data_IF_393491285388
#
_entry.id   IF_393491285388
#
_cell.length_a   1.000
_cell.length_b   1.000
_cell.length_c   1.000
_cell.angle_alpha   90.00
_cell.angle_beta   90.00
_cell.angle_gamma   90.00
#
_symmetry.space_group_name_H-M   'P 1'
#
loop_
_entity.id
_entity.type
_entity.pdbx_description
1 polymer ?
#
# COMPACT_ATOMS: atom_id res chain seq x y z
N UNK A 1 7.15 -25.76 -2.76
CA UNK A 1 8.11 -24.84 -2.14
C UNK A 1 7.55 -23.67 -2.42
N UNK A 2 7.66 -21.99 -1.70
CA UNK A 2 7.39 -20.63 -2.07
C UNK A 2 8.76 -20.69 -3.11
N UNK A 3 8.48 -19.89 -4.14
CA UNK A 3 9.92 -19.60 -4.67
C UNK A 3 9.97 -18.16 -4.15
N UNK A 4 11.13 -17.48 -4.53
CA UNK A 4 11.65 -15.62 -3.57
C UNK A 4 10.29 -14.94 -4.77
N UNK A 5 10.08 -15.00 -6.45
CA UNK A 5 8.47 -14.64 -6.07
C UNK A 5 7.38 -14.52 -5.22
N UNK A 6 6.77 -15.84 -5.10
CA UNK A 6 6.02 -15.33 -4.47
C UNK A 6 5.78 -15.01 -2.94
N UNK A 7 7.29 -15.33 -2.67
CA UNK A 7 7.67 -14.61 -0.56
C UNK A 7 7.56 -12.63 -1.41
N UNK A 8 8.26 -12.63 -1.96
CA UNK A 8 8.40 -10.53 -1.73
C UNK A 8 7.30 -10.61 -2.97
N UNK A 9 6.18 -10.92 -3.66
CA UNK A 9 4.85 -10.32 -3.61
C UNK A 9 4.24 -10.50 -2.79
N UNK A 10 3.87 -11.60 -1.77
CA UNK A 10 3.12 -11.71 -0.73
C UNK A 10 3.68 -10.48 0.50
N UNK A 11 5.02 -10.64 0.97
CA UNK A 11 5.23 -9.49 1.23
C UNK A 11 5.07 -8.03 1.21
N UNK A 12 5.20 -7.59 -0.15
CA UNK A 12 4.75 -6.29 -0.62
C UNK A 12 3.42 -6.01 -0.44
N UNK A 13 2.20 -7.12 -1.63
CA UNK A 13 0.82 -6.92 -0.86
C UNK A 13 0.41 -6.93 -0.11
N UNK A 14 0.54 -8.18 0.90
CA UNK A 14 0.06 -7.60 2.54
C UNK A 14 0.48 -6.72 3.35
N UNK A 15 1.96 -5.97 3.02
CA UNK A 15 2.01 -4.77 3.32
C UNK A 15 1.47 -3.39 2.76
N UNK A 16 1.45 -3.28 1.55
CA UNK A 16 0.45 -2.16 0.79
C UNK A 16 -1.05 -2.61 1.03
N UNK A 17 -1.71 -3.44 1.61
CA UNK A 17 -2.99 -4.03 1.90
C UNK A 17 -3.19 -3.47 3.15
N UNK A 18 -2.03 -3.76 4.05
CA UNK A 18 -2.40 -3.43 5.92
C UNK A 18 -2.16 -1.54 5.84
N UNK A 19 -1.75 -1.70 4.91
CA UNK A 19 -0.92 0.50 4.66
C UNK A 19 -2.44 0.89 3.99
N UNK A 20 -3.24 0.57 3.46
CA UNK A 20 -4.49 1.08 2.75
C UNK A 20 -5.46 0.39 3.91
N UNK A 21 -5.57 -0.34 4.31
CA UNK A 21 -6.67 -0.81 6.06
C UNK A 21 -6.14 -0.24 6.73
N UNK A 22 -5.20 0.12 7.62
CA UNK A 22 -4.98 0.84 8.15
C UNK A 22 -5.38 2.59 8.18
N UNK A 23 -5.31 2.91 6.69
CA UNK A 23 -5.58 4.50 6.62
C UNK A 23 -6.90 4.43 6.30
N UNK A 24 -7.88 3.88 5.56
CA UNK A 24 -8.60 3.57 4.96
C UNK A 24 -9.67 3.28 6.67
N UNK A 25 -9.43 2.58 7.40
CA UNK A 25 -10.40 2.17 8.71
C UNK A 25 -10.04 3.21 9.42
N UNK A 26 -9.02 4.07 9.85
CA UNK A 26 -9.18 5.64 10.42
C UNK A 26 -9.56 6.43 10.40
N UNK A 27 -10.12 6.57 8.64
CA UNK A 27 -10.98 7.66 7.58
C UNK A 27 -12.02 7.50 7.71
N UNK A 28 -12.74 6.27 7.63
CA UNK A 28 -14.24 5.84 8.19
C UNK A 28 -14.83 6.17 9.65
N UNK A 29 -13.68 5.10 10.47
CA UNK A 29 -13.85 5.22 12.11
C UNK A 29 -14.12 7.01 12.45
N UNK A 30 -13.17 7.28 12.22
CA UNK A 30 -13.02 9.34 12.75
C UNK A 30 -12.31 10.07 11.61
N UNK A 31 -13.42 10.46 10.74
CA UNK A 31 -13.05 11.01 9.80
C UNK A 31 -12.51 12.55 10.29
N UNK A 32 -12.77 13.36 11.34
CA UNK A 32 -12.82 14.54 11.94
C UNK A 32 -11.27 14.36 12.63
N UNK A 33 -10.90 13.45 13.49
CA UNK A 33 -9.35 12.89 13.98
C UNK A 33 -8.54 13.31 12.74
N UNK A 34 -8.95 12.35 11.35
CA UNK A 34 -7.68 12.85 10.21
C UNK A 34 -7.89 14.05 9.65
N UNK A 35 -9.13 14.65 9.59
CA UNK A 35 -8.73 15.52 8.96
C UNK A 35 -8.16 16.56 9.53
N UNK A 36 -7.91 16.34 10.95
CA UNK A 36 -7.11 17.56 12.04
C UNK A 36 -5.58 17.08 11.98
N UNK A 37 -5.44 15.61 11.57
CA UNK A 37 -3.69 15.50 11.98
C UNK A 37 -3.77 16.00 10.14
N UNK A 38 -4.25 16.14 9.19
CA UNK A 38 -4.07 16.61 7.93
C UNK A 38 -3.83 18.03 7.71
N UNK A 39 -4.51 18.66 8.73
CA UNK A 39 -5.30 20.46 8.87
C UNK A 39 -3.73 21.10 8.74
N UNK A 40 -3.36 21.61 7.61
CA UNK A 40 -2.16 22.67 8.04
C UNK A 40 -2.38 23.65 9.48
N UNK A 41 -0.69 24.06 9.67
CA UNK A 41 -0.47 24.77 10.92
C UNK A 41 -1.55 25.90 10.50
N UNK A 42 -1.65 26.91 9.40
CA UNK A 42 -2.21 27.88 8.87
C UNK A 42 -3.51 27.48 8.94
N UNK A 43 -4.34 26.80 9.17
CA UNK A 43 -5.70 26.60 8.98
C UNK A 43 -6.01 25.98 10.47
N UNK A 44 -5.37 26.02 11.49
CA UNK A 44 -5.50 25.02 12.57
C UNK A 44 -7.10 25.69 13.46
N UNK A 45 -7.53 27.10 12.98
CA UNK A 45 -8.64 27.59 14.02
C UNK A 45 -9.92 27.31 12.86
N UNK A 46 -9.79 26.86 12.22
CA UNK A 46 -10.68 25.93 10.79
C UNK A 46 -11.06 24.97 11.54
N UNK A 47 -12.91 24.47 11.76
CA UNK A 47 -13.61 23.31 11.99
C UNK A 47 -13.75 22.53 10.78
N UNK A 48 -13.69 21.20 10.76
CA UNK A 48 -13.83 20.46 10.12
C UNK A 48 -15.13 20.53 9.13
N UNK A 49 -15.44 20.88 8.00
CA UNK A 49 -16.71 21.32 7.05
C UNK A 49 -16.87 19.94 6.38
N UNK A 50 -18.19 19.74 5.93
CA UNK A 50 -19.10 18.25 5.47
C UNK A 50 -18.55 17.84 4.58
N UNK A 51 -18.01 18.94 4.04
CA UNK A 51 -17.40 18.48 2.37
C UNK A 51 -16.28 17.50 2.57
N UNK A 52 -15.34 18.37 3.55
CA UNK A 52 -13.97 17.06 3.91
C UNK A 52 -14.56 16.35 4.44
N UNK A 53 -15.10 15.98 5.51
CA UNK A 53 -15.81 14.87 6.01
C UNK A 53 -16.17 13.99 5.14
N UNK A 54 -16.65 14.06 3.96
CA UNK A 54 -17.65 13.40 3.44
C UNK A 54 -16.33 12.93 2.34
N UNK A 55 -15.38 13.61 1.51
CA UNK A 55 -14.35 13.29 0.95
C UNK A 55 -13.35 12.13 1.92
N UNK A 56 -12.99 12.58 2.89
CA UNK A 56 -12.55 11.90 3.73
C UNK A 56 -12.59 10.87 4.03
N UNK A 57 -13.94 10.21 4.27
CA UNK A 57 -14.84 9.16 4.72
C UNK A 57 -15.18 8.06 3.72
N UNK A 58 -15.17 8.83 2.32
CA UNK A 58 -15.21 8.27 0.60
C UNK A 58 -14.13 7.84 0.69
N UNK A 59 -12.61 8.27 0.79
CA UNK A 59 -11.61 8.25 0.46
C UNK A 59 -11.30 6.33 1.11
N UNK A 60 -11.54 6.95 2.76
CA UNK A 60 -11.08 5.66 3.53
C UNK A 60 -11.84 4.38 3.19
N UNK A 61 -13.44 4.23 2.25
CA UNK A 61 -14.13 3.42 1.59
C UNK A 61 -13.24 2.64 0.60
N UNK A 62 -12.42 3.67 -0.17
CA UNK A 62 -11.90 3.54 -1.55
C UNK A 62 -10.54 2.49 -0.90
N UNK A 63 -10.01 3.42 -0.26
CA UNK A 63 -8.51 2.36 0.50
C UNK A 63 -8.95 1.11 0.62
N UNK A 64 -10.21 0.63 1.87
CA UNK A 64 -10.47 -0.31 2.24
C UNK A 64 -10.47 -1.36 1.14
N UNK A 65 -11.53 -0.76 -0.45
CA UNK A 65 -11.97 -1.65 -0.94
C UNK A 65 -10.31 -2.23 -1.86
N UNK A 66 -9.68 -1.25 -1.67
CA UNK A 66 -8.05 -1.52 -2.60
C UNK A 66 -7.59 -2.41 -2.15
N UNK A 67 -7.71 -2.59 -0.44
CA UNK A 67 -6.98 -3.33 0.02
C UNK A 67 -7.51 -4.63 0.23
N UNK A 68 -8.67 -5.16 0.05
CA UNK A 68 -9.45 -6.27 -0.22
C UNK A 68 -9.09 -6.80 -1.49
N UNK A 69 -9.31 -5.84 -2.76
CA UNK A 69 -8.95 -6.33 -3.70
C UNK A 69 -7.41 -6.95 -3.70
N UNK A 70 -6.58 -5.94 -3.03
CA UNK A 70 -5.10 -6.34 -3.48
C UNK A 70 -4.80 -8.32 -2.56
N UNK A 71 -5.70 -8.19 -1.25
CA UNK A 71 -5.81 -9.27 -1.07
C UNK A 71 -6.40 -10.63 -1.69
N UNK A 72 -7.41 -10.31 -2.14
CA UNK A 72 -7.78 -11.27 -3.28
C UNK A 72 -6.87 -11.86 -4.16
N UNK A 73 -5.99 -10.95 -4.80
CA UNK A 73 -5.14 -11.43 -5.83
C UNK A 73 -3.71 -12.02 -4.98
N UNK A 74 -3.62 -12.54 -4.02
CA UNK A 74 -2.84 -13.08 -3.21
C UNK A 74 -2.97 -14.61 -2.88
N UNK A 75 -4.14 -14.94 -3.31
CA UNK A 75 -4.73 -16.20 -3.46
C UNK A 75 -4.94 -16.89 -1.83
N UNK A 76 -4.48 -15.64 -1.06
CA UNK A 76 -4.80 -15.96 0.35
C UNK A 76 -6.25 -16.73 1.19
N UNK A 77 -7.29 -15.56 0.09
CA UNK A 77 -8.60 -16.33 0.51
C UNK A 77 -9.18 -17.60 -0.96
N UNK A 78 -8.96 -19.05 -0.33
CA UNK A 78 -9.71 -19.87 -0.97
C UNK A 78 -10.91 -19.20 -2.25
N UNK A 79 -11.49 -19.12 -3.15
CA UNK A 79 -12.28 -19.16 -3.98
C UNK A 79 -12.68 -19.92 -4.69
N UNK A 80 -11.84 -20.92 -4.59
CA UNK A 80 -12.10 -22.47 -4.97
C UNK A 80 -11.48 -23.13 -4.10
N UNK A 81 -12.06 -24.58 -4.48
CA UNK A 81 -11.60 -25.61 -3.48
C UNK A 81 -10.62 -26.57 -4.50
N UNK A 82 -10.05 -26.00 -4.77
CA UNK A 82 -8.75 -26.16 -5.49
C UNK A 82 -7.41 -26.52 -4.72
N UNK A 83 -6.64 -27.17 -4.49
CA UNK A 83 -5.33 -27.59 -3.65
C UNK A 83 -4.53 -26.20 -3.64
N UNK A 84 -3.96 -25.78 -2.48
CA UNK A 84 -3.25 -24.92 -2.73
C UNK A 84 -1.69 -24.99 -3.32
N UNK A 85 -1.68 -26.20 -3.29
CA UNK A 85 -0.34 -26.10 -4.29
C UNK A 85 -0.51 -26.42 -5.30
N UNK A 86 -1.76 -25.79 -5.81
CA UNK A 86 -1.50 -25.42 -7.40
C UNK A 86 -0.98 -24.02 -7.79
N UNK A 87 -1.24 -23.10 -6.65
CA UNK A 87 -1.11 -21.55 -6.68
C UNK A 87 0.52 -20.83 -6.80
N UNK A 88 0.97 -21.87 -6.96
CA UNK A 88 2.74 -21.31 -6.97
C UNK A 88 2.95 -20.12 -8.06
N UNK A 89 2.12 -20.06 -9.09
CA UNK A 89 2.31 -18.55 -9.76
C UNK A 89 1.27 -18.01 -10.03
N UNK A 90 1.49 -16.26 -9.56
CA UNK A 90 0.47 -15.44 -9.66
C UNK A 90 0.24 -14.69 -10.77
N UNK A 91 -0.18 -14.85 -11.71
CA UNK A 91 -0.45 -14.61 -13.00
C UNK A 91 -0.73 -12.87 -12.78
N UNK A 92 -1.32 -12.27 -12.09
CA UNK A 92 -1.40 -10.72 -11.94
C UNK A 92 -0.28 -10.12 -11.40
N UNK A 93 0.70 -11.25 -10.86
CA UNK A 93 1.77 -10.25 -10.18
C UNK A 93 1.94 -8.70 -9.94
N UNK A 94 2.77 -8.83 -11.09
CA UNK A 94 3.65 -8.41 -11.39
C UNK A 94 2.26 -6.91 -12.24
N UNK A 95 1.64 -7.06 -12.61
CA UNK A 95 0.51 -5.81 -13.20
C UNK A 95 -0.09 -5.16 -11.54
N UNK A 96 -0.34 -6.14 -10.76
CA UNK A 96 -0.42 -5.36 -8.99
C UNK A 96 0.22 -4.63 -8.86
N UNK A 97 1.44 -5.06 -8.67
CA UNK A 97 2.98 -4.28 -8.04
C UNK A 97 2.80 -3.08 -8.77
N UNK A 98 3.11 -3.15 -10.48
CA UNK A 98 2.51 -2.22 -11.34
C UNK A 98 1.88 -0.62 -10.76
N UNK A 99 0.64 -1.44 -10.84
CA UNK A 99 -0.71 -0.32 -10.56
C UNK A 99 -0.29 0.31 -9.23
N UNK A 100 0.08 -0.62 -8.15
CA UNK A 100 0.25 -0.39 -6.78
C UNK A 100 1.26 0.68 -6.45
N UNK A 101 2.23 0.39 -7.09
CA UNK A 101 3.70 1.44 -7.36
C UNK A 101 3.24 2.47 -8.15
N UNK A 102 2.22 3.26 -9.28
CA UNK A 102 1.22 3.72 -9.49
C UNK A 102 0.70 4.50 -8.53
N UNK A 103 -0.07 4.32 -7.59
CA UNK A 103 -0.63 4.90 -6.74
C UNK A 103 0.18 5.39 -5.78
N UNK A 104 0.74 4.82 -5.51
CA UNK A 104 2.08 5.18 -4.50
C UNK A 104 2.74 6.43 -4.94
N UNK A 105 3.19 6.76 -6.22
CA UNK A 105 3.85 7.69 -6.48
C UNK A 105 2.88 8.69 -6.90
N UNK A 106 1.68 8.73 -7.62
CA UNK A 106 0.80 9.49 -7.97
C UNK A 106 -0.37 10.69 -6.58
N UNK A 107 -0.41 9.26 -5.55
CA UNK A 107 -0.95 9.78 -4.25
C UNK A 107 0.83 10.51 -3.41
N UNK A 108 1.80 10.40 -3.53
CA UNK A 108 2.94 10.79 -3.00
C UNK A 108 3.57 11.98 -3.34
N UNK A 109 3.25 12.09 -4.60
CA UNK A 109 2.97 13.45 -5.67
C UNK A 109 2.15 14.52 -4.73
N UNK A 110 0.82 13.95 -4.79
CA UNK A 110 -0.44 14.75 -3.86
C UNK A 110 0.20 15.17 -2.93
N UNK A 111 0.71 14.40 -1.98
CA UNK A 111 0.75 14.70 -0.15
C UNK A 111 1.94 15.14 -0.47
N UNK A 112 3.21 15.43 -1.49
CA UNK A 112 4.29 16.56 -1.36
C UNK A 112 3.98 17.81 -1.50
N UNK A 113 2.65 18.01 -2.83
CA UNK A 113 2.79 18.94 -3.20
C UNK A 113 2.10 20.14 -1.66
N UNK A 114 1.37 19.70 -0.47
CA UNK A 114 1.08 20.26 0.76
C UNK A 114 2.37 19.84 1.67
N UNK A 115 3.20 19.03 1.57
CA UNK A 115 4.19 18.66 2.87
C UNK A 115 5.40 19.89 2.21
N UNK A 116 5.36 20.26 0.95
CA UNK A 116 6.56 21.39 1.12
C UNK A 116 6.33 22.63 1.39
N UNK A 117 4.94 23.25 1.23
CA UNK A 117 4.92 24.51 2.08
C UNK A 117 5.07 24.49 3.33
N UNK A 118 6.22 25.21 3.81
CA UNK A 118 6.11 25.83 5.53
C UNK A 118 5.01 25.94 5.66
N UNK A 119 3.76 26.41 5.54
CA UNK A 119 2.66 26.70 5.75
C UNK A 119 2.04 25.69 6.18
N UNK A 120 1.84 24.33 5.81
CA UNK A 120 1.13 23.48 5.96
C UNK A 120 2.20 22.06 6.53
N UNK A 121 3.14 22.08 6.59
CA UNK A 121 3.92 20.94 6.89
C UNK A 121 3.26 20.51 8.76
N UNK A 122 3.54 18.99 8.56
CA UNK A 122 3.07 19.13 10.08
C UNK A 122 3.57 17.46 9.65
N UNK A 123 3.40 16.56 11.18
CA UNK A 123 4.40 15.01 10.78
C UNK A 123 3.01 13.79 10.50
N UNK A 124 1.84 14.49 10.17
CA UNK A 124 1.11 13.41 9.61
C UNK A 124 1.74 13.30 7.96
N UNK A 125 1.62 15.21 7.61
CA UNK A 125 1.71 15.11 6.15
C UNK A 125 3.47 14.31 5.72
N UNK A 126 4.46 14.38 6.61
CA UNK A 126 5.61 13.71 6.61
C UNK A 126 5.44 12.31 6.47
N UNK A 127 4.20 11.57 7.14
CA UNK A 127 3.99 10.11 7.26
C UNK A 127 3.54 9.94 6.16
N UNK A 128 2.49 10.11 5.60
CA UNK A 128 1.90 10.54 4.13
C UNK A 128 2.89 10.59 2.98
N UNK A 129 3.70 11.31 2.88
CA UNK A 129 5.23 11.44 1.65
C UNK A 129 5.99 9.95 1.98
N UNK A 130 6.73 10.01 3.15
CA UNK A 130 7.63 9.38 3.38
C UNK A 130 7.13 7.90 3.10
N UNK A 131 6.05 7.10 3.59
CA UNK A 131 5.40 6.18 3.82
C UNK A 131 5.12 6.02 1.82
N UNK A 132 4.37 6.82 1.32
CA UNK A 132 4.40 6.23 0.16
C UNK A 132 5.72 6.35 -1.17
N UNK A 133 7.10 7.33 -0.67
CA UNK A 133 8.25 6.79 -0.60
C UNK A 133 8.85 5.24 -0.41
N UNK A 134 8.64 5.19 0.67
CA UNK A 134 9.16 3.42 0.92
C UNK A 134 8.13 2.38 0.36
N UNK A 135 7.04 2.88 -0.04
CA UNK A 135 5.91 1.50 -1.14
C UNK A 135 6.60 1.50 -2.05
N UNK A 136 6.72 2.71 -2.72
CA UNK A 136 7.46 2.82 -4.19
C UNK A 136 8.54 2.29 -4.36
N UNK A 137 9.76 2.75 -3.49
CA UNK A 137 10.88 2.06 -3.30
C UNK A 137 10.91 0.73 -3.11
N UNK A 138 9.73 -0.01 -2.32
CA UNK A 138 9.85 -1.70 -2.03
C UNK A 138 8.59 -2.15 -3.42
N UNK A 139 7.86 -1.34 -3.59
CA UNK A 139 7.24 -2.04 -4.69
C UNK A 139 8.23 -2.66 -5.98
N UNK A 140 9.14 -0.86 -6.20
CA UNK A 140 9.93 -1.23 -7.22
C UNK A 140 10.84 -2.67 -7.58
N UNK A 141 11.13 -2.49 -6.44
CA UNK A 141 12.17 -3.69 -5.62
C UNK A 141 11.61 -5.29 -5.89
N UNK A 142 9.59 -5.17 -5.52
CA UNK A 142 9.09 -6.25 -5.65
C UNK A 142 9.07 -6.55 -7.44
N UNK A 143 9.04 -5.34 -8.33
CA UNK A 143 9.02 -5.36 -9.53
C UNK A 143 10.17 -6.00 -10.52
N UNK A 144 11.32 -5.46 -9.97
CA UNK A 144 12.45 -6.09 -10.50
C UNK A 144 13.13 -7.24 -10.48
N UNK A 145 12.56 -8.07 -8.69
CA UNK A 145 12.64 -9.40 -8.54
C UNK A 145 11.67 -10.38 -9.40
N UNK A 146 10.65 -9.96 -9.56
CA UNK A 146 9.38 -10.73 -10.10
C UNK A 146 10.21 -10.65 -11.74
N UNK A 147 10.96 -9.73 -12.40
CA UNK A 147 11.09 -9.38 -13.85
C UNK A 147 12.39 -10.61 -13.90
N UNK A 148 13.36 -10.74 -12.77
CA UNK A 148 14.63 -11.77 -12.90
C UNK A 148 14.27 -13.02 -12.50
N UNK A 149 15.27 -13.86 -13.37
CA UNK A 149 15.14 -15.54 -13.03
C UNK A 149 15.42 -15.94 -11.83
N UNK A 150 16.92 -14.93 -10.87
CA UNK A 150 16.63 -15.30 -9.25
C UNK A 150 15.49 -15.29 -8.91
N UNK A 151 14.31 -14.67 -9.04
CA UNK A 151 12.94 -14.90 -8.42
C UNK A 151 12.38 -16.39 -8.11
N UNK A 152 12.85 -17.24 -9.65
CA UNK A 152 12.20 -18.30 -9.31
C UNK A 152 12.88 -19.18 -8.90
N UNK A 153 13.87 -19.15 -7.77
CA UNK A 153 14.70 -20.11 -7.34
C UNK A 153 14.11 -20.27 -5.66
N UNK A 154 14.08 -21.34 -5.10
CA UNK A 154 13.67 -21.46 -3.75
C UNK A 154 14.11 -21.29 -3.10
N UNK A 155 13.42 -20.44 -2.17
CA UNK A 155 13.74 -19.44 -1.01
C UNK A 155 14.96 -20.35 -0.09
N UNK A 156 14.47 -21.57 0.27
CA UNK A 156 15.36 -22.46 1.38
C UNK A 156 16.73 -22.87 0.22
N UNK A 157 16.83 -22.90 -1.11
CA UNK A 157 17.76 -22.81 -1.52
C UNK A 157 19.01 -21.67 -1.45
N UNK A 158 18.41 -20.65 -1.31
CA UNK A 158 19.33 -19.46 -1.35
C UNK A 158 19.64 -19.49 0.31
N UNK A 159 18.60 -19.69 0.53
CA UNK A 159 19.24 -19.27 2.64
C UNK A 159 20.20 -20.16 2.82
N UNK A 160 20.06 -20.85 2.31
CA UNK A 160 21.50 -22.30 2.75
C UNK A 160 22.56 -21.81 1.76
N UNK A 161 22.68 -21.34 1.11
CA UNK A 161 23.96 -20.45 0.49
C UNK A 161 24.39 -19.47 0.87
N UNK A 162 23.64 -19.05 1.97
CA UNK A 162 23.81 -17.60 2.66
C UNK A 162 24.33 -17.74 3.94
N UNK A 163 23.96 -19.11 4.43
CA UNK A 163 24.72 -19.67 5.77
C UNK A 163 26.23 -20.27 5.47
#
# INVERSE_FOLDING_TARGET
>A
MPTINAAVFHAYAYGTAFWYGLRGLCRVYDPVMVVGWFRPPSQLNLTPNDLELYNVRNDGWCLITLALILISFTNAVPFNSAPATKLTSIPYAKAVVAATVFHHVTTGIGAYQHYRLATHYNTSMAIGVWGNVWLTFTGLVTLVLLQSDAGKHSVEEVTKKAR
#
